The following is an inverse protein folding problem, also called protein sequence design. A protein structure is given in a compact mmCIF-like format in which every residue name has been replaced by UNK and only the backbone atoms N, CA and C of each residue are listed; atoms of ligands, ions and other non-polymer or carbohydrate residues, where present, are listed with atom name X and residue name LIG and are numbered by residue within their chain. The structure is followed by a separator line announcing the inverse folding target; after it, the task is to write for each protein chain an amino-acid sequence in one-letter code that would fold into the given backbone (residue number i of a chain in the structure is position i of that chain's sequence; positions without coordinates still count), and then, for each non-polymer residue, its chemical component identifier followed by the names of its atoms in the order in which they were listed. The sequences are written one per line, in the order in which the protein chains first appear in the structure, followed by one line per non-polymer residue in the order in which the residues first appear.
data_IF_041796268603
#
_entry.id   IF_041796268603
#
_cell.length_a   1.000
_cell.length_b   1.000
_cell.length_c   1.000
_cell.angle_alpha   90.00
_cell.angle_beta   90.00
_cell.angle_gamma   90.00
#
_symmetry.space_group_name_H-M   'P 1'
#
loop_
_entity.id
_entity.type
_entity.pdbx_description
1 polymer ?
#
# COMPACT_ATOMS: atom_id res chain seq x y z
N UNK A 1 14.88 -22.21 -9.90
CA UNK A 1 15.86 -22.01 -8.56
C UNK A 1 15.07 -22.69 -7.11
N UNK A 2 14.19 -23.91 -7.86
CA UNK A 2 13.78 -24.57 -7.03
C UNK A 2 14.65 -25.93 -6.50
N UNK A 3 14.18 -25.79 -5.01
CA UNK A 3 15.04 -26.18 -4.07
C UNK A 3 16.44 -26.65 -3.51
N UNK A 4 16.83 -25.09 -3.01
CA UNK A 4 17.64 -24.87 -1.89
C UNK A 4 16.83 -25.08 -0.73
N UNK A 5 15.97 -24.61 -0.69
CA UNK A 5 15.53 -24.90 0.92
C UNK A 5 14.19 -25.51 0.62
N UNK A 6 13.94 -26.08 2.31
CA UNK A 6 12.52 -27.01 1.99
C UNK A 6 11.15 -26.25 2.29
N UNK A 7 11.15 -24.59 2.03
CA UNK A 7 10.33 -23.82 2.22
C UNK A 7 10.49 -22.95 1.14
N UNK A 8 9.00 -22.64 0.97
CA UNK A 8 9.34 -20.95 0.34
C UNK A 8 9.74 -19.74 0.73
N UNK A 9 10.69 -19.19 0.03
CA UNK A 9 10.92 -17.69 0.10
C UNK A 9 10.45 -16.70 -0.58
N UNK A 10 9.92 -15.22 0.04
CA UNK A 10 9.63 -14.66 -0.58
C UNK A 10 10.31 -13.07 -0.91
N UNK A 11 11.76 -13.35 -0.49
CA UNK A 11 13.20 -12.53 -1.15
C UNK A 11 13.93 -12.64 -0.32
N UNK A 12 15.16 -11.94 -0.43
CA UNK A 12 16.20 -11.70 0.18
C UNK A 12 16.23 -10.75 1.29
N UNK A 13 17.31 -11.10 2.39
CA UNK A 13 17.40 -10.13 3.40
C UNK A 13 19.51 -9.60 3.07
N UNK A 14 19.56 -8.92 3.07
CA UNK A 14 21.01 -8.04 3.03
C UNK A 14 21.17 -7.37 4.74
N UNK A 15 21.84 -7.99 4.92
CA UNK A 15 22.41 -7.46 5.88
C UNK A 15 24.41 -6.91 6.73
N UNK A 16 24.98 -5.94 6.77
CA UNK A 16 26.37 -5.71 6.77
C UNK A 16 26.65 -6.80 7.46
N UNK A 17 28.15 -7.47 7.10
CA UNK A 17 28.61 -8.49 8.16
C UNK A 17 29.44 -7.77 9.16
N UNK A 18 29.92 -7.00 9.18
CA UNK A 18 30.98 -6.12 9.63
C UNK A 18 30.05 -5.39 11.17
N UNK A 19 28.59 -5.33 10.95
CA UNK A 19 27.68 -4.78 12.03
C UNK A 19 27.19 -5.69 12.85
N UNK A 20 27.25 -5.62 14.26
CA UNK A 20 26.27 -6.49 15.22
C UNK A 20 24.54 -5.73 14.96
N UNK A 21 23.23 -6.38 14.58
CA UNK A 21 21.95 -6.35 14.07
C UNK A 21 21.76 -5.13 15.40
N UNK A 22 20.69 -3.88 14.63
CA UNK A 22 20.76 -3.08 15.23
C UNK A 22 21.91 -1.63 15.32
N UNK A 23 23.34 -1.79 15.05
CA UNK A 23 24.63 -1.00 15.50
C UNK A 23 24.14 -0.46 14.32
N UNK A 24 25.18 0.69 14.10
CA UNK A 24 25.57 1.56 13.03
C UNK A 24 27.03 1.81 12.58
N UNK A 25 27.82 1.15 13.79
CA UNK A 25 29.17 0.90 13.53
C UNK A 25 30.10 -0.44 13.46
N UNK A 26 31.26 -0.48 12.52
CA UNK A 26 31.72 -1.65 12.40
C UNK A 26 32.20 -2.52 13.96
N UNK A 27 32.22 -3.74 14.26
CA UNK A 27 32.58 -4.02 15.38
C UNK A 27 32.15 -3.73 16.91
N UNK A 28 30.70 -2.84 16.50
CA UNK A 28 29.15 -2.69 17.66
C UNK A 28 29.17 -4.09 17.72
N UNK A 29 28.77 -4.42 18.97
CA UNK A 29 27.59 -5.56 19.31
C UNK A 29 26.20 -5.21 19.42
N UNK A 30 25.31 -6.39 19.09
CA UNK A 30 24.28 -6.59 18.51
C UNK A 30 23.40 -5.97 19.66
N UNK A 31 22.19 -5.24 19.53
CA UNK A 31 21.71 -4.72 20.53
C UNK A 31 19.98 -4.92 20.15
N UNK A 32 18.93 -4.92 21.12
CA UNK A 32 17.60 -5.18 20.86
C UNK A 32 17.18 -4.16 20.31
N UNK A 33 16.79 -3.69 19.35
CA UNK A 33 15.81 -2.66 18.49
C UNK A 33 14.32 -2.93 18.90
N UNK A 34 13.72 -1.84 19.19
CA UNK A 34 12.57 -1.05 18.62
C UNK A 34 12.30 -1.21 17.49
N UNK A 35 13.05 -0.79 16.48
CA UNK A 35 12.59 0.47 15.24
C UNK A 35 13.32 -0.54 14.39
N UNK A 36 12.72 -0.35 12.86
CA UNK A 36 13.31 -0.96 11.86
C UNK A 36 15.10 -0.48 11.74
N UNK A 37 15.71 -1.32 11.25
CA UNK A 37 17.35 -1.14 11.21
C UNK A 37 17.29 -1.04 9.87
N UNK A 38 17.88 0.31 9.80
CA UNK A 38 18.42 1.09 8.57
C UNK A 38 19.26 0.14 7.67
N UNK A 39 20.13 -0.47 8.05
CA UNK A 39 21.18 -1.45 7.53
C UNK A 39 20.15 -2.85 7.08
N UNK A 40 19.29 -3.07 7.04
CA UNK A 40 18.55 -4.20 6.65
C UNK A 40 18.20 -4.14 5.82
N UNK A 41 18.39 -4.50 4.18
CA UNK A 41 17.87 -4.01 2.86
C UNK A 41 17.25 -5.67 2.77
N UNK A 42 15.63 -5.43 2.05
CA UNK A 42 15.04 -6.29 2.42
C UNK A 42 14.65 -6.42 0.23
N UNK A 43 14.68 -7.39 0.12
CA UNK A 43 14.67 -7.29 -1.63
C UNK A 43 13.91 -8.75 -2.22
N UNK A 44 12.46 -8.35 -3.15
CA UNK A 44 11.33 -8.90 -3.13
C UNK A 44 11.18 -8.94 -4.34
N UNK A 45 10.84 -9.89 -4.98
CA UNK A 45 10.22 -9.86 -6.22
C UNK A 45 8.64 -9.59 -6.75
N UNK A 46 8.80 -8.39 -7.68
CA UNK A 46 7.76 -7.55 -7.78
C UNK A 46 6.07 -8.29 -7.30
N UNK A 47 5.88 -9.43 -7.84
CA UNK A 47 4.87 -10.35 -7.04
C UNK A 47 4.36 -9.99 -6.00
N UNK A 48 5.65 -9.98 -4.93
CA UNK A 48 5.88 -10.27 -3.32
C UNK A 48 5.62 -9.16 -3.07
N UNK A 49 5.40 -7.87 -3.30
CA UNK A 49 5.51 -6.74 -2.80
C UNK A 49 3.85 -6.26 -2.99
N UNK A 50 3.51 -5.76 -1.84
CA UNK A 50 2.41 -5.36 -1.30
C UNK A 50 2.57 -3.64 -0.57
N UNK A 51 1.40 -3.43 -0.62
CA UNK A 51 1.31 -1.76 0.15
C UNK A 51 0.05 -1.97 0.65
N UNK A 52 -0.19 -1.72 2.44
CA UNK A 52 -1.38 -1.73 3.04
C UNK A 52 -1.74 -0.29 2.94
N UNK A 53 -3.03 -0.44 2.49
CA UNK A 53 -4.37 0.72 2.15
C UNK A 53 -5.49 0.87 3.41
N UNK A 54 -5.33 2.28 3.78
CA UNK A 54 -6.86 2.18 4.27
C UNK A 54 -7.43 2.73 3.17
N UNK A 55 -8.77 2.01 2.55
CA UNK A 55 -9.77 2.13 1.77
C UNK A 55 -10.81 2.24 2.74
N UNK A 56 -11.14 3.91 1.61
CA UNK A 56 -12.64 3.97 1.32
C UNK A 56 -13.50 4.13 0.66
N UNK A 57 -14.64 3.62 0.92
CA UNK A 57 -15.56 3.53 -0.23
C UNK A 57 -16.23 5.00 -1.15
N UNK A 58 -15.95 5.10 -2.11
CA UNK A 58 -16.46 6.51 -2.85
C UNK A 58 -18.22 6.66 -3.15
N UNK A 59 -18.47 7.46 -2.05
CA UNK A 59 -19.79 8.01 -2.03
C UNK A 59 -20.23 8.90 -2.82
N UNK A 60 -21.55 9.20 -2.67
CA UNK A 60 -22.05 10.22 -3.37
C UNK A 60 -22.71 11.77 -2.75
N UNK A 61 -22.78 12.29 -3.40
CA UNK A 61 -23.50 13.78 -2.49
C UNK A 61 -24.60 13.54 -1.10
N UNK A 62 -25.72 12.41 -1.45
CA UNK A 62 -26.05 12.20 -0.22
C UNK A 62 -25.56 10.87 0.42
N UNK A 63 -24.00 10.53 0.38
CA UNK A 63 -23.32 9.86 1.43
C UNK A 63 -23.94 7.94 0.66
N UNK A 64 -24.56 7.51 -0.25
CA UNK A 64 -24.45 6.54 -0.65
C UNK A 64 -23.93 6.35 -1.49
N UNK A 65 -23.23 4.57 -1.44
CA UNK A 65 -22.59 4.26 -1.99
C UNK A 65 -22.43 3.96 -3.87
N UNK A 66 -21.47 4.44 -4.61
CA UNK A 66 -20.94 4.26 -5.71
C UNK A 66 -20.87 3.18 -6.15
N UNK A 67 -21.93 2.47 -7.26
CA UNK A 67 -21.68 1.67 -7.66
C UNK A 67 -21.45 1.58 -9.15
N UNK A 68 -20.52 0.98 -9.88
CA UNK A 68 -20.26 1.23 -11.12
C UNK A 68 -21.17 -0.07 -11.89
N UNK A 69 -21.27 0.18 -13.28
CA UNK A 69 -21.26 -1.34 -14.15
C UNK A 69 -20.38 -1.67 -15.17
N UNK A 70 -19.42 -2.69 -15.43
CA UNK A 70 -18.63 -2.79 -16.22
C UNK A 70 -19.03 -3.97 -17.27
N UNK A 71 -18.66 -3.99 -18.38
CA UNK A 71 -18.77 -5.52 -19.20
C UNK A 71 -17.24 -6.31 -18.83
N UNK A 72 -17.12 -7.42 -18.74
CA UNK A 72 -15.98 -8.65 -18.76
C UNK A 72 -15.74 -8.14 -19.69
N UNK A 73 -14.11 -8.32 -19.94
CA UNK A 73 -13.19 -8.21 -21.15
C UNK A 73 -13.30 -9.22 -22.29
N UNK A 74 -14.01 -9.06 -23.48
CA UNK A 74 -13.81 -10.08 -24.47
C UNK A 74 -15.55 -10.43 -24.49
N UNK A 75 -16.27 -9.91 -23.76
CA UNK A 75 -17.29 -10.70 -23.76
C UNK A 75 -18.25 -9.42 -24.16
N UNK A 76 -20.01 -10.44 -25.27
CA UNK A 76 -20.58 -9.84 -25.89
C UNK A 76 -21.02 -8.83 -24.90
N UNK A 77 -21.56 -7.82 -25.66
CA UNK A 77 -21.97 -6.46 -24.71
C UNK A 77 -23.10 -5.98 -25.00
N UNK A 78 -23.93 -7.34 -25.76
CA UNK A 78 -25.52 -7.25 -25.79
C UNK A 78 -25.95 -8.34 -24.57
N UNK A 79 -25.03 -8.39 -23.81
CA UNK A 79 -26.12 -10.00 -22.69
C UNK A 79 -25.64 -9.02 -21.88
N UNK A 80 -26.88 -8.85 -21.33
CA UNK A 80 -27.24 -8.19 -19.66
C UNK A 80 -26.12 -8.84 -18.47
N UNK A 81 -26.44 -10.14 -18.96
CA UNK A 81 -25.74 -11.60 -17.73
C UNK A 81 -24.24 -11.01 -17.49
N UNK A 82 -23.51 -10.37 -18.36
CA UNK A 82 -22.03 -10.14 -18.37
C UNK A 82 -21.40 -8.78 -17.89
N UNK A 83 -22.66 -8.28 -17.36
CA UNK A 83 -22.38 -7.06 -16.76
C UNK A 83 -22.07 -7.05 -14.84
N UNK A 84 -21.11 -6.77 -14.93
CA UNK A 84 -19.88 -6.72 -13.63
C UNK A 84 -20.63 -5.52 -12.84
N UNK A 85 -20.68 -5.35 -11.42
CA UNK A 85 -20.82 -4.19 -10.42
C UNK A 85 -19.27 -4.37 -9.92
N UNK A 86 -19.39 -2.67 -9.90
CA UNK A 86 -18.07 -2.58 -8.95
C UNK A 86 -18.36 -1.01 -7.93
N UNK A 87 -17.18 -1.27 -7.21
CA UNK A 87 -17.29 -0.16 -6.48
C UNK A 87 -15.97 0.67 -6.34
N UNK A 88 -16.09 2.11 -6.21
CA UNK A 88 -14.45 2.56 -6.59
C UNK A 88 -13.94 3.02 -4.71
N UNK A 89 -12.95 2.27 -4.87
CA UNK A 89 -12.03 2.70 -3.17
C UNK A 89 -11.03 3.87 -3.78
N UNK A 90 -11.03 4.20 -2.83
CA UNK A 90 -10.07 5.52 -2.70
C UNK A 90 -8.91 4.86 -1.22
N UNK A 91 -7.75 4.92 -2.07
CA UNK A 91 -6.63 3.91 -1.46
C UNK A 91 -5.40 5.55 -0.42
N UNK A 92 -5.35 5.27 0.32
CA UNK A 92 -4.85 6.09 1.49
C UNK A 92 -3.82 5.77 2.10
N UNK A 93 -2.48 6.50 2.51
CA UNK A 93 -1.50 6.11 3.30
C UNK A 93 -1.45 7.14 4.44
N UNK A 94 -0.82 6.39 5.41
CA UNK A 94 -0.15 7.43 6.65
C UNK A 94 0.62 8.36 6.37
N UNK A 95 0.69 9.87 6.36
CA UNK A 95 1.48 10.94 6.20
C UNK A 95 1.68 11.76 7.04
N UNK A 96 2.93 11.90 7.49
CA UNK A 96 3.40 12.95 8.62
C UNK A 96 4.33 13.39 7.34
N UNK A 97 3.77 14.90 7.61
CA UNK A 97 4.14 16.27 6.60
C UNK A 97 5.49 16.65 7.55
N UNK A 98 5.58 16.00 8.89
CA UNK A 98 7.24 16.89 9.33
C UNK A 98 8.15 15.67 8.91
N UNK A 99 7.66 14.69 8.86
CA UNK A 99 8.74 13.27 8.53
C UNK A 99 9.15 12.87 6.72
N UNK A 100 7.65 13.21 5.87
CA UNK A 100 7.64 13.07 4.74
C UNK A 100 7.43 13.91 3.57
N UNK A 101 7.71 15.36 4.01
CA UNK A 101 7.20 16.77 3.74
C UNK A 101 7.52 17.02 2.29
N UNK A 102 7.77 17.39 2.01
CA UNK A 102 8.82 18.41 1.23
C UNK A 102 10.13 19.11 1.83
N UNK A 103 11.18 18.85 2.01
CA UNK A 103 11.95 19.40 2.48
C UNK A 103 12.87 20.19 1.81
N UNK A 104 12.85 21.60 1.73
CA UNK A 104 13.72 22.37 1.25
C UNK A 104 15.28 22.67 2.17
N UNK A 105 16.09 21.93 2.34
CA UNK A 105 17.33 22.79 3.02
C UNK A 105 17.78 23.23 2.78
N UNK A 106 18.00 23.82 1.64
CA UNK A 106 18.54 25.80 1.51
C UNK A 106 17.43 26.63 2.08
N UNK A 107 16.22 26.80 2.04
CA UNK A 107 15.11 27.64 2.72
C UNK A 107 14.94 26.78 3.79
N UNK A 108 15.21 25.98 4.96
CA UNK A 108 15.45 25.92 6.24
C UNK A 108 16.66 26.65 6.77
N UNK A 109 17.93 26.17 6.26
CA UNK A 109 19.13 27.13 6.38
C UNK A 109 19.24 28.49 6.58
N UNK A 110 18.38 28.95 5.78
CA UNK A 110 18.38 30.15 5.45
C UNK A 110 17.38 31.27 6.51
N UNK A 111 16.50 30.48 7.33
CA UNK A 111 15.47 30.53 8.07
C UNK A 111 15.73 30.15 9.54
N UNK A 112 17.02 29.54 9.72
CA UNK A 112 17.50 28.91 10.63
C UNK A 112 16.47 27.84 11.64
N UNK A 113 15.50 26.95 10.82
CA UNK A 113 15.05 25.92 10.95
C UNK A 113 15.69 24.90 11.05
N UNK A 114 15.81 24.30 12.03
CA UNK A 114 16.58 23.26 11.99
C UNK A 114 15.69 21.78 11.72
N UNK A 115 15.39 20.67 11.31
CA UNK A 115 14.84 19.61 12.04
C UNK A 115 14.47 19.50 13.35
N UNK A 116 13.23 19.55 13.65
CA UNK A 116 12.66 18.86 15.26
C UNK A 116 13.66 17.73 15.68
N UNK A 117 14.11 17.62 16.83
CA UNK A 117 14.55 15.98 16.98
C UNK A 117 12.67 15.09 17.14
N UNK A 118 13.46 13.89 16.42
CA UNK A 118 11.98 12.99 16.54
C UNK A 118 11.55 13.09 17.95
N UNK A 119 10.41 13.83 17.97
CA UNK A 119 9.47 13.61 19.20
C UNK A 119 9.23 11.66 19.38
N UNK A 120 9.20 11.30 20.19
CA UNK A 120 9.38 10.15 20.98
C UNK A 120 7.71 9.27 21.17
N UNK A 121 6.69 10.29 20.31
CA UNK A 121 5.32 9.64 20.15
C UNK A 121 5.28 9.54 18.81
N UNK A 122 5.50 7.99 18.52
CA UNK A 122 5.66 7.71 16.76
C UNK A 122 4.64 8.28 15.96
N UNK A 123 3.58 8.27 16.51
CA UNK A 123 1.99 8.52 15.50
C UNK A 123 1.16 9.50 15.74
N UNK A 124 1.56 10.98 16.75
CA UNK A 124 0.30 11.79 16.73
C UNK A 124 0.50 12.67 15.35
N UNK A 125 1.62 12.51 14.36
CA UNK A 125 1.49 13.49 13.06
C UNK A 125 0.79 12.77 12.19
N UNK A 126 0.55 11.35 12.07
CA UNK A 126 0.43 10.59 11.08
C UNK A 126 -1.35 10.85 10.19
N UNK A 127 -1.58 11.28 9.34
CA UNK A 127 -2.77 11.45 8.62
C UNK A 127 -2.88 10.76 7.75
N UNK A 128 -4.09 9.83 7.33
CA UNK A 128 -4.22 9.27 6.02
C UNK A 128 -4.82 10.22 4.81
N UNK A 129 -3.73 10.13 3.58
CA UNK A 129 -4.04 10.83 2.38
C UNK A 129 -3.55 9.96 1.48
N UNK A 130 -4.55 10.60 0.32
CA UNK A 130 -4.78 9.84 -0.94
C UNK A 130 -3.04 9.39 -1.85
N UNK A 131 -3.02 8.41 -1.74
CA UNK A 131 -1.97 7.70 -2.88
C UNK A 131 -1.47 8.29 -3.95
N UNK A 132 -0.28 9.20 -3.82
CA UNK A 132 0.27 9.53 -5.35
C UNK A 132 1.54 8.55 -5.20
N UNK A 133 2.17 7.87 -6.07
CA UNK A 133 3.51 7.80 -6.54
C UNK A 133 4.16 9.19 -6.87
N UNK A 134 5.50 9.26 -7.13
CA UNK A 134 6.09 9.91 -7.22
C UNK A 134 7.15 9.78 -9.07
N UNK A 135 7.12 8.51 -8.55
CA UNK A 135 8.20 7.90 -10.21
C UNK A 135 7.71 6.20 -10.56
N UNK A 136 6.98 6.20 -11.35
CA UNK A 136 6.35 7.53 -11.92
C UNK A 136 5.10 8.29 -11.16
N UNK A 137 5.06 9.12 -11.64
CA UNK A 137 3.49 9.80 -11.36
C UNK A 137 2.44 9.44 -12.24
N UNK A 138 1.27 9.03 -11.13
CA UNK A 138 -0.03 8.96 -11.53
C UNK A 138 -0.68 9.20 -10.16
N UNK A 139 -1.52 10.03 -10.77
CA UNK A 139 -2.93 10.74 -10.46
C UNK A 139 -4.13 10.31 -10.21
N UNK A 140 -4.29 9.26 -10.51
CA UNK A 140 -5.74 7.92 -10.31
C UNK A 140 -5.17 7.03 -9.86
N UNK A 141 -3.56 6.77 -9.01
CA UNK A 141 -3.34 5.57 -8.49
C UNK A 141 -3.88 5.27 -7.29
N UNK A 142 -4.47 6.45 -6.72
CA UNK A 142 -5.53 6.16 -5.60
C UNK A 142 -6.55 5.44 -5.42
N UNK A 143 -6.89 5.35 -6.43
CA UNK A 143 -8.55 4.54 -7.09
C UNK A 143 -8.17 3.39 -7.45
N UNK A 144 -8.81 2.39 -6.65
CA UNK A 144 -8.81 1.28 -7.46
C UNK A 144 -10.73 0.91 -7.59
N UNK A 145 -10.60 -0.07 -8.58
CA UNK A 145 -12.14 -0.49 -8.99
C UNK A 145 -12.20 -2.26 -8.44
N UNK A 146 -13.05 -2.07 -7.21
CA UNK A 146 -13.79 -3.33 -6.90
C UNK A 146 -14.12 -3.84 -7.29
N UNK A 147 -14.02 -5.27 -8.07
CA UNK A 147 -15.38 -5.79 -9.07
C UNK A 147 -16.14 -6.75 -7.58
N UNK A 148 -17.70 -5.99 -7.82
CA UNK A 148 -18.85 -7.25 -6.09
C UNK A 148 -18.68 -8.74 -6.78
N UNK A 149 -19.00 -9.47 -6.05
CA UNK A 149 -18.52 -10.52 -6.04
C UNK A 149 -19.72 -11.40 -4.68
N UNK A 150 -20.30 -12.65 -5.58
CA UNK A 150 -21.81 -13.29 -4.49
C UNK A 150 -21.04 -13.32 -3.29
N UNK A 151 -20.63 -12.89 -1.82
CA UNK A 151 -20.67 -13.77 -0.59
C UNK A 151 -21.47 -15.18 -0.12
N UNK A 152 -21.30 -15.73 0.77
CA UNK A 152 -21.76 -17.05 1.31
C UNK A 152 -23.19 -17.09 1.41
N UNK A 153 -24.02 -15.77 1.66
CA UNK A 153 -25.19 -15.52 2.08
C UNK A 153 -26.22 -15.06 0.00
N UNK A 154 -25.32 -14.95 -0.61
CA UNK A 154 -25.88 -14.66 -2.49
C UNK A 154 -25.64 -12.82 -2.19
N UNK A 155 -25.33 -12.08 -1.32
CA UNK A 155 -25.02 -10.51 -1.14
C UNK A 155 -23.81 -10.38 -2.00
N UNK A 156 -23.87 -9.41 -3.10
CA UNK A 156 -23.00 -8.65 -3.91
C UNK A 156 -22.29 -7.95 -2.59
N UNK A 157 -21.03 -7.89 -2.53
CA UNK A 157 -19.78 -7.61 -1.98
C UNK A 157 -18.30 -7.50 -2.17
N UNK A 158 -17.63 -6.31 -1.79
CA UNK A 158 -16.03 -6.62 -1.69
C UNK A 158 -15.69 -7.51 -1.12
N UNK A 159 -15.26 -8.54 -2.20
CA UNK A 159 -14.46 -9.72 -1.45
C UNK A 159 -12.54 -9.43 -1.61
N UNK A 160 -11.39 -9.99 -0.59
CA UNK A 160 -10.51 -9.97 -0.76
C UNK A 160 -9.70 -11.44 -1.59
N UNK A 161 -8.68 -11.94 -2.07
CA UNK A 161 -8.60 -13.08 -2.76
C UNK A 161 -8.62 -14.56 -1.41
N UNK A 162 -8.62 -13.81 -0.01
CA UNK A 162 -8.37 -15.14 0.65
C UNK A 162 -9.91 -15.01 1.33
N UNK A 163 -11.02 -14.07 0.65
CA UNK A 163 -12.49 -14.63 0.83
C UNK A 163 -13.63 -13.41 1.77
N UNK A 164 -12.05 -12.95 2.48
CA UNK A 164 -12.65 -12.14 3.48
C UNK A 164 -13.52 -10.55 2.72
N UNK A 165 -14.30 -10.02 3.67
CA UNK A 165 -15.06 -9.15 3.15
C UNK A 165 -14.29 -7.87 3.37
N UNK A 166 -14.45 -6.75 2.41
CA UNK A 166 -13.75 -5.46 2.50
C UNK A 166 -14.72 -4.27 3.03
N UNK A 167 -14.05 -3.79 4.41
CA UNK A 167 -15.16 -3.00 4.45
C UNK A 167 -14.71 -1.45 4.61
N UNK A 168 -15.49 -0.78 4.59
CA UNK A 168 -15.57 1.07 4.30
C UNK A 168 -13.98 1.24 5.70
N UNK A 169 -13.41 2.02 5.30
CA UNK A 169 -12.40 2.09 6.70
C UNK A 169 -11.35 0.96 6.87
N UNK A 170 -11.58 -0.34 6.46
CA UNK A 170 -10.81 -0.92 6.68
C UNK A 170 -9.41 -1.24 6.37
N UNK A 171 -8.19 -1.89 6.38
CA UNK A 171 -6.64 -1.40 6.33
C UNK A 171 -7.18 -2.91 5.58
N UNK A 172 -6.45 -2.66 4.22
CA UNK A 172 -6.71 -4.31 3.16
C UNK A 172 -4.66 -4.25 2.25
N UNK A 173 -3.88 -5.16 2.82
CA UNK A 173 -3.23 -5.10 1.58
C UNK A 173 -3.53 -5.80 0.29
N UNK A 174 -2.63 -4.70 -0.69
CA UNK A 174 -2.91 -4.79 -2.28
C UNK A 174 -1.42 -5.49 -2.60
N UNK A 175 -1.23 -6.03 -3.85
CA UNK A 175 -0.73 -6.04 -4.32
C UNK A 175 -0.62 -5.33 -5.86
N UNK A 176 0.72 -5.07 -6.37
CA UNK A 176 0.12 -4.74 -7.93
C UNK A 176 0.27 -5.92 -9.03
N UNK A 177 -0.55 -5.71 -9.87
CA UNK A 177 -0.36 -6.95 -10.63
C UNK A 177 -0.15 -6.14 -12.24
N UNK A 178 1.65 -6.62 -12.35
CA UNK A 178 2.02 -6.38 -13.14
C UNK A 178 1.71 -7.06 -14.89
N UNK A 179 1.05 -8.11 -14.81
CA UNK A 179 0.23 -8.75 -16.11
C UNK A 179 -0.89 -8.35 -16.66
N UNK A 180 -1.52 -7.98 -15.71
CA UNK A 180 -2.51 -6.92 -15.94
C UNK A 180 -2.85 -6.23 -16.65
N UNK A 181 -2.58 -5.70 -17.93
CA UNK A 181 -3.07 -4.38 -18.62
C UNK A 181 -4.16 -3.53 -18.51
N UNK A 182 -3.39 -2.54 -17.47
CA UNK A 182 -4.43 -1.62 -17.07
C UNK A 182 -6.01 -1.20 -17.96
N UNK A 183 -6.82 -1.60 -17.84
CA UNK A 183 -7.91 -1.62 -18.21
C UNK A 183 -8.95 -0.45 -17.68
N UNK A 184 -8.22 -0.36 -16.40
CA UNK A 184 -9.38 0.10 -15.44
C UNK A 184 -8.70 1.81 -14.56
#
# INVERSE_FOLDING_TARGET
KDGLFPYETDGLIFTPAEFGVGGNRKGEASRPVKTTWTYSFKWKPSKYNTIDFLVSVQKDGSGIEKIGNIFKNGTDTSSVDQILQYKILTLRVGFDPAKHGYLNPCQDVLMDKFPAPESADDNEGYKPVAFYPTNPYDNKAHLCHQVLKRDATGTFTMICDNGDIIEDNAIVEFRYDTEEENEF
#
